data_IF_677116417259
#
_entry.id   IF_677116417259
#
_cell.length_a   1.000
_cell.length_b   1.000
_cell.length_c   1.000
_cell.angle_alpha   90.00
_cell.angle_beta   90.00
_cell.angle_gamma   90.00
#
_symmetry.space_group_name_H-M   'P 1'
#
loop_
_entity.id
_entity.type
_entity.pdbx_description
1 polymer ?
#
# COMPACT_ATOMS: atom_id res chain seq x y z
N UNK A 1 -5.82 -23.45 -41.46
CA UNK A 1 -5.66 -24.47 -40.49
C UNK A 1 -4.37 -24.15 -39.62
N UNK A 2 -4.48 -23.94 -38.94
CA UNK A 2 -2.90 -23.65 -37.80
C UNK A 2 -2.50 -25.26 -37.69
N UNK A 3 -1.17 -25.06 -38.04
CA UNK A 3 -0.12 -26.70 -38.11
C UNK A 3 0.05 -26.14 -36.58
N UNK A 4 -0.66 -27.29 -36.01
CA UNK A 4 -0.85 -28.05 -34.72
C UNK A 4 0.56 -27.87 -34.56
N UNK A 5 1.29 -26.83 -33.75
CA UNK A 5 2.92 -27.57 -32.90
C UNK A 5 2.54 -28.55 -31.90
N UNK A 6 2.97 -29.49 -32.44
CA UNK A 6 2.71 -30.90 -31.92
C UNK A 6 3.55 -30.85 -30.95
N UNK A 7 3.79 -30.22 -29.69
CA UNK A 7 4.56 -30.00 -28.55
C UNK A 7 4.87 -31.46 -28.09
N UNK A 8 6.05 -31.98 -28.13
CA UNK A 8 6.38 -33.28 -27.66
C UNK A 8 6.11 -33.31 -25.68
N UNK A 9 5.85 -34.04 -25.47
CA UNK A 9 5.54 -34.44 -23.60
C UNK A 9 6.54 -33.43 -23.02
N UNK A 10 7.59 -33.59 -23.36
CA UNK A 10 8.64 -33.05 -22.58
C UNK A 10 9.32 -31.62 -23.22
N UNK A 11 8.52 -31.28 -24.27
CA UNK A 11 8.67 -29.98 -24.84
C UNK A 11 7.64 -29.08 -23.71
N UNK A 12 6.23 -29.46 -24.20
CA UNK A 12 5.37 -28.66 -22.94
C UNK A 12 5.44 -28.73 -21.71
N UNK A 13 6.40 -29.78 -21.13
CA UNK A 13 6.63 -29.82 -19.24
C UNK A 13 7.77 -28.82 -19.46
N UNK A 14 8.39 -28.12 -20.73
CA UNK A 14 10.18 -27.10 -20.26
C UNK A 14 8.92 -26.20 -20.40
N UNK A 15 8.11 -25.82 -21.52
CA UNK A 15 7.19 -24.38 -21.34
C UNK A 15 6.47 -24.26 -20.23
N UNK A 16 5.77 -25.14 -19.99
CA UNK A 16 4.83 -25.05 -18.13
C UNK A 16 6.58 -24.56 -17.49
N UNK A 17 7.40 -25.26 -17.10
CA UNK A 17 8.33 -24.82 -16.01
C UNK A 17 8.40 -23.22 -16.35
N UNK A 18 8.96 -23.01 -18.07
CA UNK A 18 9.52 -21.74 -18.50
C UNK A 18 8.48 -20.66 -17.90
N UNK A 19 7.21 -20.77 -18.07
CA UNK A 19 6.15 -19.97 -17.96
C UNK A 19 6.07 -19.67 -16.15
N UNK A 20 6.24 -20.68 -15.52
CA UNK A 20 6.30 -20.83 -14.20
C UNK A 20 7.21 -19.94 -13.76
N UNK A 21 8.42 -20.13 -14.58
CA UNK A 21 9.50 -19.21 -13.91
C UNK A 21 9.57 -17.99 -13.96
N UNK A 22 9.06 -17.44 -15.39
CA UNK A 22 8.46 -16.06 -16.32
C UNK A 22 7.28 -15.30 -14.91
N UNK A 23 6.72 -16.21 -14.65
CA UNK A 23 5.57 -15.46 -13.63
C UNK A 23 5.87 -15.48 -12.31
N UNK A 24 6.84 -16.16 -11.76
CA UNK A 24 7.82 -15.82 -10.04
C UNK A 24 8.71 -14.69 -10.69
N UNK A 25 9.36 -14.79 -11.57
CA UNK A 25 10.15 -13.26 -12.15
C UNK A 25 9.17 -11.98 -12.17
N UNK A 26 8.03 -12.19 -12.89
CA UNK A 26 7.13 -10.58 -12.90
C UNK A 26 6.65 -10.58 -11.38
N UNK A 27 6.02 -11.39 -10.56
CA UNK A 27 5.98 -11.33 -9.04
C UNK A 27 6.82 -10.60 -8.59
N UNK A 28 8.07 -11.43 -8.40
CA UNK A 28 9.51 -10.88 -7.83
C UNK A 28 9.85 -9.21 -8.24
N UNK A 29 9.46 -8.97 -9.72
CA UNK A 29 9.67 -7.40 -9.43
C UNK A 29 8.96 -6.39 -9.26
N UNK A 30 7.68 -7.16 -9.65
CA UNK A 30 6.77 -6.10 -8.64
C UNK A 30 7.31 -6.06 -7.75
N UNK A 31 7.36 -6.56 -6.10
CA UNK A 31 7.39 -7.03 -5.21
C UNK A 31 9.01 -6.13 -4.93
N UNK A 32 9.99 -6.38 -5.34
CA UNK A 32 11.37 -5.75 -5.68
C UNK A 32 10.73 -3.79 -5.94
N UNK A 33 10.23 -3.86 -7.36
CA UNK A 33 9.87 -2.24 -7.41
C UNK A 33 8.96 -1.58 -6.14
N UNK A 34 7.91 -2.10 -5.52
CA UNK A 34 6.89 -1.57 -4.83
C UNK A 34 7.79 -1.51 -3.47
N UNK A 35 8.43 -2.25 -3.07
CA UNK A 35 8.62 -3.11 -1.69
C UNK A 35 8.20 -3.57 -0.68
N UNK A 36 6.48 -4.11 -1.27
CA UNK A 36 5.78 -4.95 -0.74
C UNK A 36 5.62 -5.80 -0.94
N UNK A 37 5.57 -6.99 -0.06
CA UNK A 37 5.08 -8.49 -0.58
C UNK A 37 3.40 -8.45 -0.58
N UNK A 38 2.53 -7.98 -0.44
CA UNK A 38 1.68 -7.25 -1.03
C UNK A 38 1.01 -6.68 -1.61
N UNK A 39 0.90 -6.45 -2.83
CA UNK A 39 0.21 -5.25 -4.16
C UNK A 39 -0.97 -5.35 -4.67
N UNK A 40 -1.52 -6.68 -4.34
CA UNK A 40 -3.14 -6.62 -4.53
C UNK A 40 -4.12 -7.68 -3.79
N UNK A 41 -5.11 -7.31 -3.66
CA UNK A 41 -5.97 -8.13 -3.10
C UNK A 41 -5.86 -9.87 -3.36
N UNK A 42 -5.45 -10.02 -4.71
CA UNK A 42 -4.79 -11.20 -4.86
C UNK A 42 -3.89 -11.92 -4.52
N UNK A 43 -3.06 -11.02 -4.10
CA UNK A 43 -1.66 -11.53 -3.23
C UNK A 43 -2.13 -12.20 -1.84
N UNK A 44 -2.82 -10.91 -1.35
CA UNK A 44 -3.79 -11.57 0.46
C UNK A 44 -4.34 -10.55 0.78
N UNK A 45 -5.78 -10.92 0.52
CA UNK A 45 -7.14 -9.68 0.74
C UNK A 45 -7.18 -9.08 2.12
N UNK A 46 -6.35 -9.96 2.61
CA UNK A 46 -6.50 -9.70 4.64
C UNK A 46 -5.90 -8.66 4.86
N UNK A 47 -4.29 -8.70 4.31
CA UNK A 47 -3.45 -8.04 4.63
C UNK A 47 -3.58 -6.85 4.05
N UNK A 48 -3.89 -6.48 2.57
CA UNK A 48 -4.12 -5.46 1.65
C UNK A 48 -4.83 -4.51 2.32
N UNK A 49 -6.59 -5.23 2.26
CA UNK A 49 -7.85 -4.27 3.09
C UNK A 49 -6.80 -3.57 4.66
N UNK A 50 -6.44 -4.77 5.32
CA UNK A 50 -5.84 -4.17 6.99
C UNK A 50 -4.96 -3.28 6.36
N UNK A 51 -4.29 -3.18 5.42
CA UNK A 51 -2.83 -1.96 5.49
C UNK A 51 -3.84 -0.61 4.95
N UNK A 52 -5.05 -0.71 3.86
CA UNK A 52 -5.53 0.30 3.74
C UNK A 52 -6.67 0.82 4.73
N UNK A 53 -7.03 0.19 5.11
CA UNK A 53 -7.58 0.97 6.60
C UNK A 53 -6.91 1.36 7.49
N UNK A 54 -5.53 0.87 7.61
CA UNK A 54 -4.61 1.47 7.90
C UNK A 54 -4.21 3.35 8.03
N UNK A 55 -3.96 2.69 6.87
CA UNK A 55 -3.46 4.41 5.85
C UNK A 55 -4.57 5.36 5.75
N UNK A 56 -5.81 4.98 6.02
CA UNK A 56 -6.95 5.88 6.08
C UNK A 56 -7.03 5.90 7.14
N UNK A 57 -6.58 5.48 8.30
CA UNK A 57 -6.89 5.78 9.64
C UNK A 57 -5.56 6.73 10.07
N UNK A 58 -4.13 6.49 9.49
CA UNK A 58 -3.55 7.46 9.56
C UNK A 58 -3.65 9.01 9.38
N UNK A 59 -4.28 8.72 7.84
CA UNK A 59 -4.91 10.50 7.18
C UNK A 59 -5.50 10.61 7.98
N UNK A 60 -6.43 10.32 8.48
CA UNK A 60 -7.75 10.79 9.51
C UNK A 60 -7.05 10.96 10.73
N UNK A 61 -6.06 10.53 11.52
CA UNK A 61 -5.14 10.89 12.49
C UNK A 61 -4.11 12.22 12.50
N UNK A 62 -3.89 12.52 11.53
CA UNK A 62 -2.51 13.88 10.89
C UNK A 62 -4.08 14.54 10.91
N UNK A 63 -5.02 14.34 10.19
CA UNK A 63 -6.12 15.86 9.80
C UNK A 63 -6.74 15.97 11.78
N UNK A 64 -6.85 15.13 12.72
CA UNK A 64 -7.18 14.81 13.71
C UNK A 64 -5.67 16.28 14.27
N UNK A 65 -4.94 15.78 14.06
CA UNK A 65 -3.55 16.31 14.93
C UNK A 65 -3.72 18.01 14.24
N UNK A 66 -3.74 18.49 12.82
CA UNK A 66 -3.81 20.00 12.56
C UNK A 66 -4.63 20.59 13.57
N UNK A 67 -5.67 19.85 13.37
CA UNK A 67 -7.25 21.09 13.70
C UNK A 67 -6.63 20.58 15.48
N UNK A 68 -5.99 19.66 15.97
CA UNK A 68 -5.44 19.97 17.65
C UNK A 68 -4.67 21.08 17.35
N UNK A 69 -3.49 21.23 16.70
CA UNK A 69 -2.39 22.08 16.66
C UNK A 69 -3.16 23.60 16.66
N UNK A 70 -3.94 23.63 15.59
CA UNK A 70 -5.04 25.04 15.76
C UNK A 70 -5.53 25.31 17.12
N UNK A 71 -6.39 24.38 17.26
CA UNK A 71 -7.09 24.55 18.88
C UNK A 71 -6.13 25.09 20.05
N UNK A 72 -4.96 24.48 19.81
CA UNK A 72 -3.91 24.78 21.24
C UNK A 72 -3.50 26.17 20.37
N UNK A 73 -3.31 26.60 19.56
CA UNK A 73 -2.99 28.34 19.41
C UNK A 73 -4.24 28.93 19.62
N UNK A 74 -5.37 28.68 19.85
CA UNK A 74 -6.12 29.64 19.76
C UNK A 74 -6.38 29.51 21.52
N UNK A 75 -6.21 28.91 22.36
CA UNK A 75 -5.95 28.37 23.42
C UNK A 75 -4.56 29.68 23.98
N UNK A 76 -3.68 29.22 23.59
CA UNK A 76 -2.42 30.27 23.97
C UNK A 76 -2.56 31.98 23.69
N UNK A 77 -3.42 32.19 22.17
CA UNK A 77 -3.51 33.25 22.34
C UNK A 77 -4.69 33.83 23.08
N UNK A 78 -5.95 33.15 23.36
CA UNK A 78 -6.35 33.68 24.37
C UNK A 78 -5.78 33.56 26.22
N UNK A 79 -4.86 32.46 25.99
CA UNK A 79 -3.84 32.98 27.58
C UNK A 79 -3.28 33.93 27.49
N UNK A 80 -2.69 34.51 26.53
CA UNK A 80 -1.81 35.88 26.59
C UNK A 80 -2.72 36.79 26.46
N UNK A 81 -4.29 36.77 25.74
CA UNK A 81 -4.99 38.07 25.92
C UNK A 81 -5.24 38.37 27.57
N UNK A 82 -6.17 37.36 27.84
CA UNK A 82 -6.44 37.48 29.52
C UNK A 82 -5.03 37.29 30.26
N UNK A 83 -3.68 36.95 30.33
CA UNK A 83 -3.19 37.48 30.54
C UNK A 83 -2.58 39.11 30.79
N UNK A 84 -2.87 40.02 29.67
CA UNK A 84 -2.55 41.01 29.31
C UNK A 84 -3.63 41.79 30.02
N UNK A 85 -4.88 41.33 30.60
CA UNK A 85 -5.85 41.71 31.03
C UNK A 85 -5.43 41.89 32.68
N UNK A 86 -4.82 41.11 33.33
CA UNK A 86 -4.57 40.78 34.42
C UNK A 86 -3.42 41.75 35.00
N UNK A 87 -2.80 42.32 34.42
CA UNK A 87 -1.69 43.08 34.41
C UNK A 87 -1.65 44.51 34.24
#
# INVERSE_FOLDING_TARGET
MSSGITLSAATRQNLLVAQDTANLLATTQNRLSTGKKVNSALDNPTSFFTSQGLDSRSSDLSNLLDSISNGVQVIQAANTGLTSLQK
#
